data_IF_837213472808
#
_entry.id   IF_837213472808
#
_cell.length_a   1.000
_cell.length_b   1.000
_cell.length_c   1.000
_cell.angle_alpha   90.00
_cell.angle_beta   90.00
_cell.angle_gamma   90.00
#
_symmetry.space_group_name_H-M   'P 1'
#
loop_
_entity.id
_entity.type
_entity.pdbx_description
1 polymer ?
#
# COMPACT_ATOMS: atom_id res chain seq x y z
N UNK A 1 28.57 10.67 -19.20
CA UNK A 1 28.48 11.15 -18.30
C UNK A 1 29.05 10.97 -17.01
N UNK A 2 29.97 11.96 -16.01
CA UNK A 2 30.49 11.00 -14.95
C UNK A 2 29.21 11.14 -13.71
N UNK A 3 29.33 9.84 -13.37
CA UNK A 3 28.59 9.17 -11.97
C UNK A 3 28.28 10.30 -11.20
N UNK A 4 29.44 11.21 -10.80
CA UNK A 4 29.45 12.24 -9.17
C UNK A 4 28.54 13.32 -9.83
N UNK A 5 28.90 13.71 -11.70
CA UNK A 5 27.88 14.92 -12.10
C UNK A 5 26.44 14.64 -11.85
N UNK A 6 25.83 13.06 -11.85
CA UNK A 6 24.40 13.04 -12.45
C UNK A 6 24.02 13.11 -10.77
N UNK A 7 24.90 12.63 -9.34
CA UNK A 7 24.55 12.92 -8.32
C UNK A 7 24.48 14.12 -7.55
N UNK A 8 25.00 15.16 -8.38
CA UNK A 8 25.53 16.52 -7.66
C UNK A 8 24.20 16.93 -8.28
N UNK A 9 24.09 16.90 -9.88
CA UNK A 9 22.62 17.05 -10.36
C UNK A 9 21.12 16.54 -9.94
N UNK A 10 21.07 15.72 -9.42
CA UNK A 10 19.63 15.26 -8.59
C UNK A 10 19.48 15.51 -7.56
N UNK A 11 20.99 15.77 -6.82
CA UNK A 11 21.02 16.76 -5.59
C UNK A 11 20.63 17.79 -5.26
N UNK A 12 20.69 18.84 -6.51
CA UNK A 12 20.69 20.26 -6.95
C UNK A 12 19.38 19.99 -7.18
N UNK A 13 18.56 19.79 -7.81
CA UNK A 13 17.18 19.09 -8.21
C UNK A 13 16.60 19.20 -6.95
N UNK A 14 16.90 17.97 -6.34
CA UNK A 14 16.02 18.11 -4.87
C UNK A 14 15.40 19.10 -4.16
N UNK A 15 17.21 20.29 -3.97
CA UNK A 15 17.12 21.47 -3.33
C UNK A 15 16.48 22.36 -4.03
N UNK A 16 16.63 22.33 -4.98
CA UNK A 16 15.87 23.58 -5.87
C UNK A 16 14.38 23.97 -5.74
N UNK A 17 13.63 23.09 -5.07
CA UNK A 17 12.25 22.93 -5.30
C UNK A 17 11.73 22.74 -6.31
N UNK A 18 12.03 22.24 -7.53
CA UNK A 18 11.72 22.38 -8.75
C UNK A 18 10.20 21.37 -8.60
N UNK A 19 9.43 22.36 -9.18
CA UNK A 19 7.76 22.71 -8.94
C UNK A 19 7.12 21.02 -9.65
N UNK A 20 7.43 20.95 -10.87
CA UNK A 20 7.34 19.14 -11.01
C UNK A 20 7.62 17.94 -10.14
N UNK A 21 8.67 18.16 -9.66
CA UNK A 21 9.67 17.08 -9.26
C UNK A 21 8.63 17.01 -7.72
N UNK A 22 8.46 17.70 -7.12
CA UNK A 22 7.69 18.00 -6.06
C UNK A 22 5.96 17.62 -6.51
N UNK A 23 5.32 18.01 -6.88
CA UNK A 23 4.47 17.79 -7.63
C UNK A 23 4.17 16.00 -7.78
N UNK A 24 5.04 15.43 -8.38
CA UNK A 24 5.20 13.77 -8.50
C UNK A 24 5.03 13.32 -7.26
N UNK A 25 6.21 13.99 -6.21
CA UNK A 25 6.66 13.13 -4.77
C UNK A 25 4.89 13.68 -4.38
N UNK A 26 4.20 14.71 -4.28
CA UNK A 26 3.12 14.60 -3.55
C UNK A 26 2.20 14.27 -4.27
N UNK A 27 1.70 13.69 -5.42
CA UNK A 27 0.70 12.89 -5.77
C UNK A 27 1.15 11.40 -5.67
N UNK A 28 2.29 10.97 -5.41
CA UNK A 28 2.50 9.49 -5.08
C UNK A 28 2.34 9.59 -3.57
N UNK A 29 2.52 9.70 -2.77
CA UNK A 29 2.20 10.29 -1.10
C UNK A 29 0.87 10.25 -1.06
N UNK A 30 0.37 11.34 -1.63
CA UNK A 30 -1.10 11.12 -1.78
C UNK A 30 -2.37 10.24 -2.05
N UNK A 31 -1.86 9.54 -3.49
CA UNK A 31 -2.57 8.00 -3.54
C UNK A 31 -2.19 7.07 -3.08
N UNK A 32 -1.06 6.88 -2.52
CA UNK A 32 -0.86 5.38 -1.59
C UNK A 32 -1.13 5.80 0.02
N UNK A 33 -1.52 7.10 0.58
CA UNK A 33 -1.95 6.96 1.42
C UNK A 33 -3.23 6.61 1.98
N UNK A 34 -4.04 7.55 0.78
CA UNK A 34 -5.47 7.13 0.48
C UNK A 34 -5.73 5.58 0.28
N UNK A 35 -4.90 5.01 -0.42
CA UNK A 35 -5.39 3.80 -0.87
C UNK A 35 -4.92 2.91 0.65
N UNK A 36 -4.15 2.93 1.15
CA UNK A 36 -3.47 2.40 2.34
C UNK A 36 -4.33 2.90 3.47
N UNK A 37 -5.30 3.87 3.72
CA UNK A 37 -6.07 4.22 4.79
C UNK A 37 -7.27 3.44 4.20
N UNK A 38 -7.89 3.09 2.99
CA UNK A 38 -8.91 2.33 2.74
C UNK A 38 -8.92 1.11 2.87
N UNK A 39 -7.91 0.40 2.23
CA UNK A 39 -7.20 -0.81 2.30
C UNK A 39 -7.23 -1.15 3.70
N UNK A 40 -6.55 -0.17 4.94
CA UNK A 40 -6.52 -0.47 6.20
C UNK A 40 -7.46 -0.45 6.56
N UNK A 41 -8.38 -0.18 6.76
CA UNK A 41 -9.86 -0.10 7.42
C UNK A 41 -10.64 -1.18 7.04
N UNK A 42 -10.42 -1.26 6.12
CA UNK A 42 -11.40 -2.68 5.24
C UNK A 42 -10.93 -3.48 5.23
N UNK A 43 -9.18 -3.76 5.38
CA UNK A 43 -8.39 -4.97 6.05
C UNK A 43 -8.30 -5.30 7.37
N UNK A 44 -8.19 -4.15 8.14
CA UNK A 44 -8.79 -4.91 9.41
C UNK A 44 -9.59 -5.36 9.87
N UNK A 45 -11.27 -4.71 9.76
CA UNK A 45 -12.32 -5.11 9.75
C UNK A 45 -12.23 -6.74 8.77
N UNK A 46 -12.13 -7.33 8.12
CA UNK A 46 -12.31 -8.40 7.37
C UNK A 46 -10.98 -9.11 7.79
N UNK A 47 -9.75 -8.95 8.33
CA UNK A 47 -9.21 -9.93 9.34
C UNK A 47 -9.27 -9.83 10.70
N UNK A 48 -10.12 -9.00 10.81
CA UNK A 48 -11.26 -9.72 12.07
C UNK A 48 -12.09 -10.45 12.43
N UNK A 49 -13.21 -10.27 11.02
CA UNK A 49 -13.69 -11.44 11.22
C UNK A 49 -13.68 -13.08 10.41
N UNK A 50 -12.50 -12.76 10.04
CA UNK A 50 -11.36 -14.07 9.43
C UNK A 50 -11.03 -14.86 10.71
N UNK A 51 -10.46 -13.51 11.79
CA UNK A 51 -9.94 -14.39 12.51
C UNK A 51 -11.33 -15.01 13.86
N UNK A 52 -12.21 -14.63 14.06
CA UNK A 52 -13.56 -14.77 15.10
C UNK A 52 -14.40 -15.73 14.82
N UNK A 53 -14.84 -15.40 13.56
CA UNK A 53 -15.63 -16.49 13.17
C UNK A 53 -15.28 -17.55 12.64
N UNK A 54 -16.75 -18.40 12.98
CA UNK A 54 -16.64 -19.93 11.88
C UNK A 54 -17.40 -20.04 11.08
N UNK A 55 -17.20 -19.76 10.15
CA UNK A 55 -18.27 -20.16 8.70
C UNK A 55 -17.64 -21.28 7.45
N UNK A 56 -18.67 -21.81 6.87
CA UNK A 56 -18.31 -22.75 5.85
C UNK A 56 -17.81 -22.13 4.74
N UNK A 57 -16.52 -22.61 4.22
CA UNK A 57 -15.69 -22.33 3.56
C UNK A 57 -14.46 -21.60 4.18
N UNK A 58 -14.29 -21.00 5.37
CA UNK A 58 -13.07 -20.02 5.75
C UNK A 58 -12.04 -20.52 5.06
N UNK A 59 -11.77 -22.19 5.56
CA UNK A 59 -10.11 -21.96 5.03
C UNK A 59 -10.34 -21.86 3.28
N UNK A 60 -10.60 -21.98 2.41
CA UNK A 60 -10.78 -21.70 1.51
C UNK A 60 -10.82 -20.28 1.20
N UNK A 61 -11.57 -19.15 1.69
CA UNK A 61 -11.92 -17.45 1.85
C UNK A 61 -10.11 -17.12 2.19
N UNK A 62 -9.71 -18.10 3.12
CA UNK A 62 -8.25 -17.59 3.51
C UNK A 62 -7.22 -18.02 2.69
N UNK A 63 -6.81 -19.16 1.89
CA UNK A 63 -6.00 -19.51 0.74
C UNK A 63 -6.49 -18.61 -0.23
N UNK A 64 -7.81 -17.85 -0.80
CA UNK A 64 -7.76 -17.00 -1.41
C UNK A 64 -6.72 -15.59 -1.07
N UNK A 65 -7.30 -15.22 -0.33
CA UNK A 65 -6.35 -13.90 0.42
C UNK A 65 -4.83 -14.15 0.26
N UNK A 66 -4.38 -15.37 1.04
CA UNK A 66 -3.23 -15.00 0.83
C UNK A 66 -2.50 -15.48 -0.67
N UNK A 67 -3.36 -16.28 -1.68
CA UNK A 67 -2.23 -16.57 -2.91
C UNK A 67 -2.92 -14.93 -3.38
N UNK A 68 -3.83 -13.74 -3.24
CA UNK A 68 -3.72 -12.71 -3.84
C UNK A 68 -2.78 -12.08 -3.46
N UNK A 69 -2.09 -12.33 -2.01
CA UNK A 69 -0.59 -11.51 -1.80
C UNK A 69 0.16 -11.38 -2.66
N UNK A 70 0.46 -13.16 -3.43
CA UNK A 70 1.48 -12.96 -4.18
C UNK A 70 0.98 -12.32 -5.44
N UNK A 71 -0.14 -12.01 -6.22
CA UNK A 71 -0.57 -11.57 -7.43
C UNK A 71 0.32 -10.46 -7.86
N UNK A 72 0.76 -10.64 -9.07
CA UNK A 72 1.80 -10.42 -10.10
C UNK A 72 0.85 -8.41 -10.72
N UNK A 73 1.67 -7.84 -9.91
CA UNK A 73 0.76 -6.47 -10.06
C UNK A 73 0.26 -5.94 -11.34
N UNK A 74 0.76 -6.10 -12.37
CA UNK A 74 0.93 -6.08 -13.71
C UNK A 74 -0.30 -7.05 -14.21
N UNK A 75 -0.99 -8.00 -14.01
CA UNK A 75 -2.27 -8.55 -13.55
C UNK A 75 -3.44 -7.79 -13.09
N UNK A 76 -3.06 -7.31 -12.03
CA UNK A 76 -3.82 -6.46 -11.28
C UNK A 76 -4.59 -4.74 -11.97
N UNK A 77 -3.44 -4.33 -12.76
CA UNK A 77 -3.30 -3.42 -13.47
C UNK A 77 -4.01 -3.42 -14.44
N UNK A 78 -3.92 -5.06 -15.39
CA UNK A 78 -5.12 -5.07 -16.54
C UNK A 78 -6.16 -5.47 -16.30
N UNK A 79 -6.42 -6.19 -15.31
CA UNK A 79 -7.99 -5.77 -14.55
C UNK A 79 -8.84 -5.35 -14.11
N UNK A 80 -8.31 -4.27 -13.96
CA UNK A 80 -8.70 -2.92 -13.44
C UNK A 80 -8.67 -1.81 -14.57
N UNK A 81 -7.93 -1.76 -15.97
CA UNK A 81 -8.02 -1.35 -17.02
C UNK A 81 -9.29 -1.92 -17.77
N UNK A 82 -9.43 -3.57 -17.84
CA UNK A 82 -10.46 -4.12 -18.48
C UNK A 82 -11.84 -3.69 -17.84
N UNK A 83 -11.95 -3.98 -16.45
CA UNK A 83 -13.36 -3.16 -16.28
C UNK A 83 -13.54 -1.46 -16.08
N UNK A 84 -12.54 -0.40 -16.26
CA UNK A 84 -13.12 0.47 -16.24
C UNK A 84 -12.28 1.22 -17.55
N UNK A 85 -12.28 0.78 -18.71
CA UNK A 85 -11.74 1.07 -19.69
C UNK A 85 -13.27 1.19 -20.53
N UNK A 86 -13.51 2.15 -21.72
CA UNK A 86 -14.82 2.36 -21.90
C UNK A 86 -15.37 1.27 -22.59
N UNK A 87 -14.98 0.39 -23.05
CA UNK A 87 -15.96 -0.91 -23.24
C UNK A 87 -16.03 -2.03 -21.81
N UNK A 88 -15.17 -1.42 -20.90
CA UNK A 88 -15.45 -2.64 -19.89
C UNK A 88 -16.75 -2.27 -19.08
N UNK A 89 -17.76 -2.77 -18.35
CA UNK A 89 -18.50 -2.82 -17.51
C UNK A 89 -18.55 -1.62 -16.43
N UNK A 90 -17.41 -0.71 -16.09
CA UNK A 90 -18.06 0.28 -15.55
C UNK A 90 -16.90 1.47 -16.15
N UNK A 91 -17.03 1.51 -17.87
CA UNK A 91 -16.22 2.81 -18.76
C UNK A 91 -16.63 3.63 -18.07
N UNK A 92 -18.55 3.65 -18.42
CA UNK A 92 -19.57 4.96 -17.89
C UNK A 92 -18.73 5.71 -16.64
N UNK A 93 -17.73 5.17 -15.46
CA UNK A 93 -17.31 5.85 -14.50
C UNK A 93 -16.22 6.64 -15.23
N UNK A 94 -15.62 6.54 -15.82
CA UNK A 94 -14.42 7.50 -16.91
C UNK A 94 -13.11 7.36 -15.83
N UNK A 95 -12.91 6.26 -15.19
CA UNK A 95 -11.85 6.46 -13.84
C UNK A 95 -10.32 5.91 -14.27
N UNK A 96 -10.50 5.31 -15.47
CA UNK A 96 -8.99 5.36 -16.20
C UNK A 96 -8.13 6.43 -16.51
N UNK A 97 -7.02 6.52 -16.33
CA UNK A 97 -6.04 6.86 -16.46
C UNK A 97 -6.12 8.68 -15.13
N UNK A 98 -6.73 8.37 -14.59
CA UNK A 98 -7.15 9.18 -13.56
C UNK A 98 -5.95 8.51 -11.78
N UNK A 99 -5.68 9.51 -11.07
CA UNK A 99 -5.76 9.01 -9.79
C UNK A 99 -6.29 8.31 -8.95
N UNK A 100 -7.93 8.06 -8.91
CA UNK A 100 -8.72 7.16 -8.39
C UNK A 100 -8.55 5.76 -8.96
N UNK A 101 -8.32 5.33 -10.43
CA UNK A 101 -7.99 4.29 -10.63
C UNK A 101 -6.30 4.09 -9.99
N UNK A 102 -5.49 4.61 -9.87
CA UNK A 102 -4.35 4.36 -9.65
C UNK A 102 -4.56 4.02 -7.55
N UNK A 103 -5.48 4.79 -6.93
CA UNK A 103 -5.66 3.85 -5.76
C UNK A 103 -6.34 2.81 -5.68
N UNK A 104 -7.60 2.76 -6.76
CA UNK A 104 -7.83 1.43 -6.67
C UNK A 104 -7.48 0.22 -6.97
N UNK A 105 -6.33 0.33 -7.93
CA UNK A 105 -5.47 -1.05 -8.08
C UNK A 105 -4.41 -0.86 -6.67
N UNK A 106 -4.09 0.16 -6.38
CA UNK A 106 -2.87 -0.22 -4.98
C UNK A 106 -3.51 -0.65 -3.96
N UNK A 107 -5.39 -0.37 -3.80
CA UNK A 107 -6.05 -1.01 -2.47
C UNK A 107 -6.44 -2.45 -2.94
N UNK A 108 -6.41 -2.60 -4.33
CA UNK A 108 -6.46 -4.29 -4.68
C UNK A 108 -5.03 -4.84 -4.24
N UNK A 109 -4.07 -4.62 -4.69
CA UNK A 109 -2.92 -4.93 -4.51
C UNK A 109 -2.48 -4.71 -2.51
N UNK A 110 -2.76 -3.82 -1.61
CA UNK A 110 -2.30 -4.10 -0.74
C UNK A 110 -3.79 -4.90 0.56
N UNK A 111 -4.97 -4.81 0.46
CA UNK A 111 -5.84 -5.26 1.21
C UNK A 111 -5.53 -6.86 1.02
N UNK A 112 -5.11 -7.55 0.49
CA UNK A 112 -5.12 -9.21 0.49
C UNK A 112 -3.94 -9.03 1.62
N UNK A 113 -3.00 -8.47 1.82
CA UNK A 113 -1.60 -8.53 2.57
C UNK A 113 -2.41 -7.94 4.26
N UNK A 114 -2.94 -6.93 4.22
CA UNK A 114 -3.62 -6.11 5.56
C UNK A 114 -4.51 -7.18 6.03
N UNK A 115 -5.21 -7.57 5.43
CA UNK A 115 -6.08 -8.55 5.81
C UNK A 115 -5.68 -9.40 6.66
N UNK A 116 -4.43 -10.52 5.50
CA UNK A 116 -4.02 -12.03 6.33
C UNK A 116 -3.17 -11.45 7.28
N UNK A 117 -2.46 -10.83 7.76
CA UNK A 117 -1.31 -10.20 8.29
C UNK A 117 -2.47 -9.92 9.41
N UNK A 118 -3.82 -8.45 9.62
CA UNK A 118 -4.41 -8.92 10.98
C UNK A 118 -5.20 -9.93 11.17
N UNK A 119 -5.55 -10.96 10.53
CA UNK A 119 -6.07 -11.96 11.05
C UNK A 119 -5.02 -13.03 11.94
N UNK A 120 -3.70 -12.98 11.18
CA UNK A 120 -2.49 -13.62 12.26
C UNK A 120 -2.51 -13.29 13.48
N UNK A 121 -2.72 -11.83 13.54
CA UNK A 121 -1.92 -11.12 14.71
C UNK A 121 -3.76 -10.90 15.91
N UNK A 122 -4.67 -10.99 14.95
CA UNK A 122 -6.03 -11.14 16.05
C UNK A 122 -6.18 -12.92 16.52
N UNK A 123 -6.20 -13.52 15.07
CA UNK A 123 -6.15 -15.10 16.31
C UNK A 123 -5.14 -15.13 17.12
N UNK A 124 -3.85 -14.71 17.54
CA UNK A 124 -3.08 -14.77 18.48
C UNK A 124 -3.66 -14.02 19.64
N UNK A 125 -4.34 -12.84 19.70
CA UNK A 125 -4.77 -12.40 20.25
C UNK A 125 -5.76 -13.48 21.03
N UNK A 126 -7.00 -14.04 20.32
CA UNK A 126 -7.81 -15.03 20.71
C UNK A 126 -7.31 -16.13 21.63
N UNK A 127 -5.91 -16.07 21.48
CA UNK A 127 -5.61 -17.43 21.98
C UNK A 127 -5.16 -16.89 23.33
N UNK A 128 -4.82 -15.64 23.88
CA UNK A 128 -4.77 -14.92 25.24
C UNK A 128 -5.57 -14.57 25.48
N UNK A 129 -6.72 -13.64 24.60
CA UNK A 129 -7.46 -13.81 25.79
C UNK A 129 -9.34 -13.48 25.49
N UNK A 130 -9.39 -14.65 24.81
CA UNK A 130 -10.30 -15.37 24.36
C UNK A 130 -10.98 -15.88 25.47
N UNK A 131 -10.69 -16.48 26.49
CA UNK A 131 -11.64 -17.07 27.52
C UNK A 131 -12.14 -15.64 28.35
N UNK A 132 -11.45 -15.23 28.65
CA UNK A 132 -11.57 -13.85 29.22
C UNK A 132 -13.35 -12.54 28.65
N UNK A 133 -12.83 -12.66 27.62
CA UNK A 133 -13.84 -12.21 26.03
C UNK A 133 -14.93 -12.52 26.31
N UNK A 134 -15.04 -14.49 26.26
CA UNK A 134 -16.17 -15.13 26.25
C UNK A 134 -16.85 -15.02 28.08
N UNK A 135 -16.10 -14.64 29.37
CA UNK A 135 -16.81 -14.29 30.10
C UNK A 135 -17.24 -13.59 30.60
N UNK A 136 -16.75 -12.19 29.86
CA UNK A 136 -17.10 -10.89 29.92
C UNK A 136 -18.34 -10.89 28.80
N UNK A 137 -18.85 -11.34 28.29
CA UNK A 137 -19.96 -11.28 27.11
C UNK A 137 -19.57 -10.46 26.18
N UNK A 138 -18.35 -9.83 25.86
CA UNK A 138 -18.17 -8.09 25.21
C UNK A 138 -19.06 -8.45 23.61
N UNK A 139 -19.24 -7.09 23.71
CA UNK A 139 -20.13 -7.55 21.80
C UNK A 139 -18.62 -7.38 20.62
N UNK A 140 -18.85 -7.56 19.85
CA UNK A 140 -18.51 -7.25 18.60
C UNK A 140 -17.60 -6.59 17.98
N UNK A 141 -18.10 -5.05 18.43
CA UNK A 141 -17.52 -3.82 18.43
C UNK A 141 -16.26 -3.64 19.19
N UNK A 142 -16.92 -4.07 20.59
CA UNK A 142 -15.83 -3.82 21.91
C UNK A 142 -14.69 -4.50 21.68
N UNK A 143 -14.84 -6.03 21.29
CA UNK A 143 -13.89 -6.75 20.90
C UNK A 143 -12.54 -6.26 20.13
N UNK A 144 -13.07 -5.79 18.69
CA UNK A 144 -12.68 -5.34 18.20
C UNK A 144 -11.24 -3.82 18.41
N UNK A 145 -12.02 -3.15 19.12
CA UNK A 145 -11.62 -1.95 19.77
C UNK A 145 -10.48 -2.17 20.49
N UNK A 146 -11.11 -2.93 21.59
CA UNK A 146 -9.91 -3.58 22.68
C UNK A 146 -8.83 -4.30 21.54
N UNK A 147 -8.48 -5.28 20.38
CA UNK A 147 -7.91 -6.06 19.74
C UNK A 147 -6.83 -4.75 18.69
N UNK A 148 -7.82 -3.66 18.38
CA UNK A 148 -6.93 -2.53 17.77
C UNK A 148 -5.89 -2.10 18.79
N UNK A 149 -6.11 -2.08 20.03
CA UNK A 149 -5.50 -1.12 20.96
C UNK A 149 -4.42 -2.00 21.46
N UNK A 150 -4.84 -3.45 21.78
CA UNK A 150 -3.99 -4.34 22.29
C UNK A 150 -2.65 -5.09 21.14
N UNK A 151 -3.31 -4.99 20.21
CA UNK A 151 -2.83 -5.09 18.53
C UNK A 151 -1.89 -4.23 18.02
N UNK A 152 -2.19 -2.80 18.16
CA UNK A 152 -1.44 -1.54 17.90
C UNK A 152 -0.02 -1.72 17.21
N UNK A 153 0.39 -2.10 17.93
CA UNK A 153 2.30 -2.23 17.23
C UNK A 153 2.44 -3.02 16.12
N UNK A 154 1.60 -3.84 16.00
CA UNK A 154 1.34 -5.29 15.00
C UNK A 154 0.35 -4.11 13.94
N UNK A 155 -0.58 -3.73 14.22
CA UNK A 155 -1.03 -2.99 13.34
C UNK A 155 -0.37 -2.11 12.48
N UNK A 156 0.19 -0.76 13.22
CA UNK A 156 1.25 -0.08 12.39
C UNK A 156 2.40 -0.41 11.83
N UNK A 157 2.85 -2.37 12.18
CA UNK A 157 4.28 -2.77 11.49
C UNK A 157 3.14 -3.08 10.39
N UNK A 158 1.93 -3.26 10.08
CA UNK A 158 0.87 -3.71 9.21
C UNK A 158 0.72 -2.70 7.91
N UNK A 159 0.14 -1.73 8.49
CA UNK A 159 -0.44 -0.50 7.80
C UNK A 159 1.40 0.29 7.16
N UNK A 160 1.90 0.11 7.97
CA UNK A 160 3.36 0.56 7.18
C UNK A 160 4.16 -0.09 6.23
N UNK A 161 4.14 -1.21 6.42
CA UNK A 161 4.94 -2.41 5.27
C UNK A 161 3.35 -2.00 4.20
N UNK A 162 2.22 -2.19 3.91
CA UNK A 162 1.55 -1.94 3.55
C UNK A 162 1.72 -0.94 2.12
N UNK A 163 1.87 0.47 3.12
CA UNK A 163 1.92 1.69 2.54
C UNK A 163 3.39 1.50 2.05
N UNK A 164 4.22 1.14 2.24
CA UNK A 164 5.78 0.86 1.98
C UNK A 164 5.55 -0.34 0.08
N UNK A 165 4.94 -1.35 0.39
CA UNK A 165 4.03 -1.69 -1.13
C UNK A 165 3.79 -0.76 -1.99
N UNK A 166 2.63 0.16 -1.44
CA UNK A 166 1.54 0.66 -2.34
C UNK A 166 2.87 1.82 -2.89
N UNK A 167 3.76 2.44 -2.63
CA UNK A 167 4.51 3.73 -2.85
C UNK A 167 5.47 3.00 -3.87
N UNK A 168 5.99 2.36 -3.77
CA UNK A 168 7.11 1.34 -4.54
C UNK A 168 6.49 0.67 -6.06
N UNK A 169 5.20 0.64 -5.62
CA UNK A 169 4.17 -0.08 -6.80
C UNK A 169 4.29 0.48 -8.38
N UNK A 170 4.78 -0.38 -9.33
CA UNK A 170 4.72 0.21 -10.86
C UNK A 170 4.24 0.03 -11.43
N UNK A 171 3.49 -1.53 -11.42
CA UNK A 171 2.99 -2.57 -12.71
C UNK A 171 1.88 -2.03 -13.34
N UNK A 172 1.11 -2.23 -11.83
CA UNK A 172 -0.12 -1.47 -11.98
C UNK A 172 -0.84 0.20 -12.61
N UNK A 173 0.15 0.50 -11.59
CA UNK A 173 0.38 2.14 -11.94
C UNK A 173 -0.05 2.72 -13.03
N UNK A 174 1.13 1.45 -13.79
CA UNK A 174 1.70 2.26 -15.23
C UNK A 174 0.37 1.61 -16.42
N UNK A 175 0.56 0.89 -15.79
CA UNK A 175 -1.43 0.33 -16.42
C UNK A 175 -2.33 0.95 -16.84
N UNK A 176 -3.48 1.77 -15.10
CA UNK A 176 -4.36 2.51 -14.77
C UNK A 176 -3.93 3.46 -14.82
N UNK A 177 -2.79 4.46 -14.45
CA UNK A 177 -2.50 5.56 -14.68
C UNK A 177 -2.46 5.95 -16.13
N UNK A 178 -1.50 5.72 -16.73
CA UNK A 178 -1.03 6.22 -17.76
C UNK A 178 0.02 6.96 -18.05
N UNK A 179 0.64 7.26 -16.68
CA UNK A 179 1.54 8.36 -16.42
C UNK A 179 1.61 9.66 -17.05
N UNK A 180 0.28 9.91 -16.98
CA UNK A 180 -0.07 11.50 -17.87
C UNK A 180 0.65 12.69 -17.02
N UNK A 181 1.41 13.50 -17.68
CA UNK A 181 2.28 14.64 -16.85
C UNK A 181 1.18 15.16 -15.59
N UNK A 182 1.57 16.19 -14.70
CA UNK A 182 0.92 16.81 -14.33
C UNK A 182 -0.40 16.67 -13.91
N UNK A 183 -0.87 15.00 -13.81
CA UNK A 183 -1.82 14.48 -13.42
C UNK A 183 -1.81 13.16 -12.65
N UNK A 184 -1.68 11.91 -13.31
CA UNK A 184 -1.42 10.34 -12.58
C UNK A 184 -0.01 9.92 -12.71
N UNK A 185 1.40 11.08 -13.45
CA UNK A 185 2.88 10.59 -12.91
C UNK A 185 2.99 10.38 -11.35
N UNK A 186 3.62 9.50 -11.16
CA UNK A 186 4.04 9.23 -9.59
C UNK A 186 5.61 8.96 -9.81
N UNK A 187 6.44 8.67 -8.62
CA UNK A 187 7.59 8.63 -8.27
C UNK A 187 7.72 7.64 -9.35
N UNK A 188 7.48 5.87 -9.25
CA UNK A 188 7.70 5.11 -9.89
C UNK A 188 7.71 5.17 -11.36
N UNK A 189 6.29 5.57 -11.84
CA UNK A 189 6.57 5.46 -12.99
C UNK A 189 7.17 6.55 -13.89
N UNK A 190 7.36 7.97 -13.21
CA UNK A 190 8.03 8.74 -13.87
C UNK A 190 9.64 8.39 -13.64
N UNK A 191 10.47 7.97 -12.90
CA UNK A 191 11.48 6.56 -12.91
C UNK A 191 11.49 6.53 -14.48
N UNK A 192 10.83 5.20 -14.02
CA UNK A 192 10.99 4.09 -15.26
C UNK A 192 11.00 5.02 -16.63
N UNK A 193 9.96 6.21 -16.86
CA UNK A 193 9.73 6.94 -17.98
C UNK A 193 11.13 7.36 -18.33
N UNK A 194 12.20 8.60 -17.22
CA UNK A 194 12.75 9.46 -17.10
C UNK A 194 13.96 8.50 -17.83
N UNK A 195 13.34 7.25 -16.99
CA UNK A 195 15.24 6.23 -17.52
C UNK A 195 15.59 6.03 -18.96
N UNK A 196 14.31 5.93 -19.56
CA UNK A 196 13.85 5.49 -20.86
C UNK A 196 14.08 6.56 -21.90
N UNK A 197 13.88 7.82 -21.30
CA UNK A 197 14.01 8.79 -22.35
C UNK A 197 15.59 9.58 -22.21
N UNK A 198 16.46 9.00 -21.13
CA UNK A 198 17.83 9.09 -21.17
C UNK A 198 17.96 10.32 -20.40
N UNK A 199 16.89 10.79 -19.49
CA UNK A 199 16.98 12.01 -18.23
C UNK A 199 17.61 11.46 -16.79
N UNK A 200 18.20 10.99 -16.98
CA UNK A 200 19.35 10.25 -15.77
C UNK A 200 19.14 10.69 -14.69
N UNK A 201 19.29 12.07 -14.38
CA UNK A 201 19.68 12.93 -13.49
C UNK A 201 18.08 13.26 -12.58
N UNK A 202 16.87 13.33 -13.81
CA UNK A 202 15.71 13.00 -12.92
C UNK A 202 15.33 11.74 -12.48
N UNK A 203 15.43 11.05 -13.16
CA UNK A 203 15.02 9.56 -12.55
C UNK A 203 15.97 9.15 -11.34
N UNK A 204 16.93 9.48 -10.98
CA UNK A 204 17.98 9.54 -10.23
C UNK A 204 17.48 10.52 -8.63
N UNK A 205 17.36 11.25 -8.77
CA UNK A 205 16.70 12.11 -7.56
C UNK A 205 15.07 11.56 -7.17
N UNK A 206 14.44 11.39 -7.85
CA UNK A 206 13.33 10.43 -8.11
C UNK A 206 13.81 9.23 -7.29
N UNK A 207 14.53 8.49 -7.63
CA UNK A 207 14.76 7.53 -7.11
C UNK A 207 15.54 7.67 -5.99
N UNK A 208 16.42 8.28 -4.98
CA UNK A 208 16.54 8.95 -4.11
C UNK A 208 16.13 9.39 -3.24
N UNK A 209 14.87 10.30 -3.42
CA UNK A 209 13.88 10.43 -2.69
C UNK A 209 12.76 9.02 -1.78
N UNK A 210 12.90 8.38 -3.23
CA UNK A 210 11.72 7.23 -2.75
C UNK A 210 12.44 5.94 -2.18
N UNK A 211 14.25 6.12 -2.16
CA UNK A 211 14.96 5.46 -1.38
C UNK A 211 14.87 5.56 0.19
N UNK A 212 14.89 7.02 0.79
CA UNK A 212 14.78 7.94 1.72
C UNK A 212 13.44 7.71 2.54
N UNK A 213 12.29 7.75 1.39
CA UNK A 213 10.57 7.28 2.02
C UNK A 213 10.66 6.19 2.20
N UNK A 214 11.54 4.90 1.61
CA UNK A 214 10.87 3.62 2.44
C UNK A 214 12.21 3.45 3.27
N UNK A 215 13.31 3.73 3.21
CA UNK A 215 14.37 3.68 4.39
C UNK A 215 13.54 4.26 5.76
N UNK A 216 13.23 5.13 5.47
CA UNK A 216 12.16 5.84 6.70
C UNK A 216 10.88 5.17 7.31
N UNK A 217 10.37 4.61 6.26
CA UNK A 217 9.22 3.68 6.58
C UNK A 217 9.74 2.35 7.21
N UNK A 218 10.92 1.64 6.85
CA UNK A 218 11.27 0.74 7.28
C UNK A 218 12.09 0.92 8.75
N UNK A 219 13.00 1.85 8.74
CA UNK A 219 13.23 2.56 10.18
C UNK A 219 11.90 2.78 11.13
N UNK A 220 11.07 3.14 11.03
CA UNK A 220 9.42 3.47 11.51
C UNK A 220 9.15 1.75 12.32
N UNK A 221 9.08 0.89 11.08
CA UNK A 221 8.68 -0.63 11.22
C UNK A 221 9.92 -0.91 12.32
N UNK A 222 10.90 -1.02 12.37
CA UNK A 222 12.06 -1.48 12.81
C UNK A 222 11.67 -1.16 14.52
N UNK A 223 11.70 0.58 14.18
CA UNK A 223 11.46 1.06 15.72
C UNK A 223 10.32 0.20 16.49
N UNK A 224 9.23 0.25 16.01
CA UNK A 224 7.53 -0.34 16.73
C UNK A 224 8.19 -1.64 17.17
N UNK A 225 8.47 -2.19 16.12
CA UNK A 225 8.59 -3.92 16.11
C UNK A 225 10.16 -4.36 17.56
N UNK A 226 11.38 -3.35 17.55
CA UNK A 226 11.52 -3.57 18.56
C UNK A 226 11.35 -3.30 20.14
N UNK A 227 10.56 -2.10 20.16
CA UNK A 227 10.12 -1.50 21.31
C UNK A 227 9.30 -2.34 21.87
N UNK A 228 7.75 -3.00 21.15
CA UNK A 228 7.05 -4.00 21.57
C UNK A 228 7.68 -5.40 21.31
N UNK A 229 8.58 -5.90 21.23
CA UNK A 229 8.97 -7.05 21.46
C UNK A 229 9.07 -8.02 22.66
N UNK A 230 8.82 -7.19 23.93
CA UNK A 230 9.04 -7.38 24.78
C UNK A 230 7.93 -7.75 25.50
N UNK A 231 6.63 -7.17 24.71
CA UNK A 231 5.49 -7.14 25.29
C UNK A 231 4.49 -8.45 25.17
#
# INVERSE_FOLDING_TARGET
>A
MNLVEIIKQAIELIFSFDKNLYQIIFLSLKVSLVATFIAGTMGIVVGFILAEKTFPLKNFVIIIINALMGIPSVVVGLIVYLLFAYQGPFGALELIYTPTAIIIAQIILIFPLITSLTRESFVSLFKIYGEQIKALKLPWIAIIVLFCKAGFPSLAIIILSAFGKAISEIGAVMIVGGNIDHYTRVMTTAIAVETRMGNVESALALGVVLLLLTILVSGIVYYFKSKFKNI
#
